data_IF_842863171148
#
_entry.id   IF_842863171148
#
_cell.length_a   1.000
_cell.length_b   1.000
_cell.length_c   1.000
_cell.angle_alpha   90.00
_cell.angle_beta   90.00
_cell.angle_gamma   90.00
#
_symmetry.space_group_name_H-M   'P 1'
#
loop_
_entity.id
_entity.type
_entity.pdbx_description
1 polymer ?
#
# COMPACT_ATOMS: atom_id res chain seq x y z
N UNK A 1 6.47 3.56 4.86
CA UNK A 1 5.32 4.21 4.85
C UNK A 1 4.43 4.00 6.17
N UNK A 2 4.90 3.20 7.04
CA UNK A 2 4.14 3.25 8.56
C UNK A 2 4.20 4.66 9.02
N UNK A 3 5.43 5.25 8.88
CA UNK A 3 5.37 6.81 9.44
C UNK A 3 4.57 7.72 8.71
N UNK A 4 4.52 7.59 7.22
CA UNK A 4 3.04 8.62 6.67
C UNK A 4 1.79 8.31 7.68
N UNK A 5 1.31 7.00 7.99
CA UNK A 5 -0.12 6.31 8.20
C UNK A 5 -0.40 7.33 9.28
N UNK A 6 0.08 7.73 10.63
CA UNK A 6 -0.65 8.77 10.78
C UNK A 6 -0.54 9.57 10.63
N UNK A 7 0.16 10.63 9.98
CA UNK A 7 -0.45 12.03 8.92
C UNK A 7 -1.05 11.48 7.91
N UNK A 8 -1.63 10.41 7.44
CA UNK A 8 -2.39 10.42 6.46
C UNK A 8 -4.14 10.57 6.95
N UNK A 9 -3.60 9.42 8.16
CA UNK A 9 -5.14 10.31 9.47
C UNK A 9 -5.38 10.79 9.72
N UNK A 10 -4.48 11.91 10.23
CA UNK A 10 -4.84 13.21 10.43
C UNK A 10 -5.11 14.50 9.58
N UNK A 11 -5.10 14.01 8.39
CA UNK A 11 -5.54 14.62 7.23
C UNK A 11 -6.87 14.07 6.51
N UNK A 12 -7.33 13.50 7.40
CA UNK A 12 -8.52 12.80 6.82
C UNK A 12 -7.73 12.07 5.42
N UNK A 13 -7.02 11.75 4.96
CA UNK A 13 -6.63 10.62 3.60
C UNK A 13 -7.61 9.31 3.58
N UNK A 14 -8.00 9.08 3.20
CA UNK A 14 -8.97 7.43 3.37
C UNK A 14 -7.98 6.56 2.62
N UNK A 15 -7.58 6.79 1.86
CA UNK A 15 -6.85 6.13 0.05
C UNK A 15 -5.41 6.84 -0.32
N UNK A 16 -4.05 5.98 -0.26
CA UNK A 16 -2.55 6.34 -0.66
C UNK A 16 -2.34 5.64 -1.84
N UNK A 17 -2.31 6.39 -3.11
CA UNK A 17 -2.36 4.73 -4.05
C UNK A 17 -0.63 5.54 -4.85
N UNK A 18 -0.26 4.55 -5.27
CA UNK A 18 1.20 4.25 -5.89
C UNK A 18 1.18 3.76 -7.24
N UNK A 19 2.15 4.29 -8.38
CA UNK A 19 2.40 3.77 -9.44
C UNK A 19 3.87 3.68 -9.47
N UNK A 20 3.80 1.80 -9.95
CA UNK A 20 5.37 1.43 -9.68
C UNK A 20 5.52 0.85 -10.84
N UNK A 21 6.49 0.72 -12.04
CA UNK A 21 6.88 -0.16 -12.92
C UNK A 21 6.97 -1.63 -12.99
N UNK A 22 6.32 -2.36 -13.45
CA UNK A 22 5.75 -3.95 -13.39
C UNK A 22 7.36 -4.50 -13.12
N UNK A 23 8.51 -3.97 -13.40
CA UNK A 23 9.77 -4.61 -13.99
C UNK A 23 10.60 -4.14 -12.20
N UNK A 24 10.04 -3.35 -11.41
CA UNK A 24 10.25 -3.26 -10.08
C UNK A 24 9.96 -3.56 -8.95
N UNK A 25 10.43 -5.15 -8.93
CA UNK A 25 9.81 -6.25 -8.41
C UNK A 25 10.09 -5.97 -6.80
N UNK A 26 11.35 -5.53 -6.50
CA UNK A 26 11.48 -4.61 -5.25
C UNK A 26 10.43 -3.94 -4.84
N UNK A 27 10.03 -2.91 -5.05
CA UNK A 27 9.08 -2.10 -4.78
C UNK A 27 8.02 -2.96 -4.33
N UNK A 28 7.82 -3.75 -5.77
CA UNK A 28 6.47 -4.14 -5.33
C UNK A 28 6.13 -5.63 -4.55
N UNK A 29 7.61 -5.68 -4.30
CA UNK A 29 7.28 -6.87 -3.16
C UNK A 29 7.06 -6.05 -1.41
N UNK A 30 7.68 -4.57 -1.40
CA UNK A 30 7.61 -3.80 -0.20
C UNK A 30 5.98 -3.88 -0.33
N UNK A 31 4.99 -3.76 -1.07
CA UNK A 31 3.72 -3.41 -1.46
C UNK A 31 2.86 -4.85 -0.73
N UNK A 32 3.59 -5.79 -1.43
CA UNK A 32 2.82 -6.91 -0.62
C UNK A 32 2.64 -7.47 0.66
N UNK A 33 4.23 -7.18 0.86
CA UNK A 33 4.90 -7.64 2.61
C UNK A 33 4.21 -6.60 3.70
N UNK A 34 3.41 -5.50 2.99
CA UNK A 34 2.62 -4.33 4.02
C UNK A 34 0.94 -4.79 4.13
N UNK A 35 0.84 -5.24 3.07
CA UNK A 35 -0.86 -5.60 3.01
C UNK A 35 -2.10 -4.84 2.33
N UNK A 36 -0.95 -3.98 1.35
CA UNK A 36 -1.21 -3.62 0.11
C UNK A 36 -2.29 -4.13 -0.82
N UNK A 37 -3.50 -3.60 -1.42
CA UNK A 37 -4.34 -3.98 -2.56
C UNK A 37 -3.82 -4.16 -3.72
N UNK A 38 -3.01 -4.34 -4.25
CA UNK A 38 -2.32 -4.49 -5.56
C UNK A 38 -3.11 -4.97 -6.92
N UNK A 39 -3.94 -3.50 -7.11
CA UNK A 39 -4.89 -3.40 -8.68
C UNK A 39 -4.35 -3.19 -9.19
N UNK A 40 -3.88 -4.38 -10.35
CA UNK A 40 -2.91 -4.56 -11.03
C UNK A 40 -3.73 -3.94 -12.25
N UNK A 41 -4.25 -2.82 -12.85
CA UNK A 41 -4.09 -2.17 -13.81
C UNK A 41 -2.68 -2.23 -14.95
N UNK A 42 -2.98 -3.39 -15.62
CA UNK A 42 -1.94 -3.51 -16.81
C UNK A 42 -2.21 -2.51 -18.28
N UNK A 43 -2.29 -1.22 -17.66
CA UNK A 43 -1.82 -0.39 -18.69
C UNK A 43 -0.45 0.23 -18.63
N UNK A 44 0.65 -0.06 -19.74
CA UNK A 44 1.53 0.51 -19.79
C UNK A 44 3.02 0.18 -19.01
N UNK A 45 2.72 -0.78 -18.98
CA UNK A 45 3.91 -1.75 -17.94
C UNK A 45 4.16 -0.91 -16.52
N UNK A 46 2.77 -0.16 -16.26
CA UNK A 46 2.90 0.82 -14.93
C UNK A 46 1.78 -0.98 -14.14
N UNK A 47 2.16 -0.74 -12.98
CA UNK A 47 1.12 -1.17 -11.77
C UNK A 47 0.77 -0.26 -10.48
N UNK A 48 -0.70 0.00 -10.82
CA UNK A 48 -1.39 0.57 -9.45
C UNK A 48 -1.44 -0.18 -8.45
N UNK A 49 -1.11 0.55 -7.42
CA UNK A 49 -0.68 -0.11 -5.95
C UNK A 49 -2.09 1.14 -4.70
N UNK A 50 -3.44 0.37 -4.54
CA UNK A 50 -4.27 1.55 -3.40
C UNK A 50 -4.17 0.81 -1.97
N UNK A 51 -3.85 1.53 -0.95
CA UNK A 51 -3.78 1.38 0.40
C UNK A 51 -5.21 2.61 1.01
N UNK A 52 -5.69 1.41 1.76
CA UNK A 52 -7.19 1.81 2.47
C UNK A 52 -6.06 2.18 3.86
N UNK A 53 -6.32 3.97 4.32
CA UNK A 53 -5.89 3.74 5.61
C UNK A 53 -7.01 3.20 6.41
N UNK A 54 -8.33 2.91 6.58
CA UNK A 54 -8.76 1.85 7.05
C UNK A 54 -8.30 0.58 7.64
N UNK A 55 -7.85 0.04 8.92
CA UNK A 55 -7.55 -0.87 9.55
C UNK A 55 -8.00 -1.96 8.82
N UNK A 56 -7.13 -2.75 7.41
CA UNK A 56 -8.16 -4.21 7.35
C UNK A 56 -7.21 -5.12 8.13
N UNK A 57 -8.31 -6.55 8.34
CA UNK A 57 -7.40 -7.76 8.88
C UNK A 57 -6.41 -7.84 9.10
N UNK A 58 -5.42 -7.91 7.99
CA UNK A 58 -4.09 -7.91 7.19
C UNK A 58 -3.42 -6.86 7.93
N UNK A 59 -3.55 -5.60 7.82
CA UNK A 59 -2.42 -4.68 8.27
C UNK A 59 -3.18 -4.76 9.96
N UNK A 60 -3.97 -4.79 10.89
CA UNK A 60 -4.05 -5.21 11.64
C UNK A 60 -3.44 -6.29 12.24
N UNK A 61 -2.97 -7.30 11.85
CA UNK A 61 -2.39 -8.36 12.48
C UNK A 61 -1.28 -8.39 12.45
N UNK A 62 -0.45 -7.59 10.88
CA UNK A 62 0.64 -7.05 11.05
C UNK A 62 1.01 -6.18 12.33
N UNK A 63 0.22 -5.40 12.69
CA UNK A 63 0.28 -4.76 13.95
C UNK A 63 0.96 -5.20 15.20
N UNK A 64 0.11 -6.24 15.07
CA UNK A 64 0.18 -6.87 16.36
C UNK A 64 1.83 -7.76 16.20
N UNK A 65 1.84 -8.32 15.10
CA UNK A 65 3.44 -8.91 15.11
C UNK A 65 4.72 -8.13 15.72
N UNK A 66 4.70 -7.10 16.06
CA UNK A 66 5.81 -6.11 16.13
C UNK A 66 5.83 -5.82 17.99
#
# INVERSE_FOLDING_TARGET
LQELIPFARLMEIEVLEAEVLAENRNMLGVFQNMGFTIASSLREGVVHIEFTIEETELTQERRWER
#
